data_IF_782740394473
#
_entry.id   IF_782740394473
#
_cell.length_a   1.000
_cell.length_b   1.000
_cell.length_c   1.000
_cell.angle_alpha   90.00
_cell.angle_beta   90.00
_cell.angle_gamma   90.00
#
_symmetry.space_group_name_H-M   'P 1'
#
loop_
_entity.id
_entity.type
_entity.pdbx_description
1 polymer ?
#
# COMPACT_ATOMS: atom_id res chain seq x y z
N UNK A 1 15.47 17.38 -25.85
CA UNK A 1 16.71 17.70 -25.85
C UNK A 1 17.23 15.93 -25.85
N UNK A 2 16.93 15.33 -26.84
CA UNK A 2 17.17 13.57 -26.82
C UNK A 2 18.29 13.22 -26.64
N UNK A 3 19.12 13.10 -25.58
CA UNK A 3 19.95 12.09 -25.27
C UNK A 3 19.72 10.77 -25.33
N UNK A 4 20.38 10.60 -26.56
CA UNK A 4 20.40 9.11 -26.72
C UNK A 4 21.65 8.17 -26.26
N UNK A 5 20.82 7.84 -24.71
CA UNK A 5 21.55 6.55 -24.10
C UNK A 5 21.73 5.66 -24.98
N UNK A 6 23.18 5.51 -25.28
CA UNK A 6 24.03 4.31 -26.01
C UNK A 6 23.04 3.15 -24.79
N UNK A 7 22.29 2.28 -25.97
CA UNK A 7 21.47 1.10 -25.48
C UNK A 7 22.55 0.50 -24.94
N UNK A 8 23.21 -0.30 -23.97
CA UNK A 8 23.98 -1.46 -24.07
C UNK A 8 23.85 -2.44 -25.23
N UNK A 9 24.68 -2.61 -25.77
CA UNK A 9 24.40 -3.47 -27.10
C UNK A 9 23.89 -5.16 -26.40
N UNK A 10 22.85 -5.66 -26.15
CA UNK A 10 22.84 -6.62 -25.70
C UNK A 10 22.63 -7.78 -26.90
N UNK A 11 23.76 -8.16 -27.02
CA UNK A 11 23.92 -9.52 -27.97
C UNK A 11 23.51 -10.39 -27.30
N UNK A 12 22.19 -11.10 -28.05
CA UNK A 12 21.59 -12.38 -27.55
C UNK A 12 22.55 -13.39 -27.86
N UNK A 13 22.77 -14.65 -27.00
CA UNK A 13 23.70 -15.37 -27.22
C UNK A 13 23.14 -15.95 -28.44
N UNK A 14 24.03 -16.00 -29.45
CA UNK A 14 24.18 -16.29 -31.17
C UNK A 14 24.78 -17.88 -31.13
N UNK A 15 23.99 -18.99 -31.71
CA UNK A 15 25.07 -19.94 -31.69
C UNK A 15 26.53 -19.53 -32.27
N UNK A 16 27.63 -20.44 -31.67
CA UNK A 16 28.96 -19.96 -31.90
C UNK A 16 29.04 -20.20 -33.70
N UNK A 17 28.78 -18.62 -34.47
CA UNK A 17 29.19 -18.74 -35.53
C UNK A 17 30.60 -18.55 -36.09
N UNK A 18 30.98 -18.47 -37.35
CA UNK A 18 32.47 -18.43 -37.96
C UNK A 18 32.64 -17.27 -37.45
N UNK A 19 31.81 -16.29 -37.11
CA UNK A 19 32.15 -14.73 -37.01
C UNK A 19 32.41 -14.24 -35.64
N UNK A 20 31.89 -14.92 -34.84
CA UNK A 20 31.72 -14.80 -33.18
C UNK A 20 33.67 -15.36 -32.99
N UNK A 21 33.60 -16.67 -33.80
CA UNK A 21 34.75 -17.71 -33.30
C UNK A 21 36.10 -16.42 -34.14
N UNK A 22 35.91 -16.12 -34.97
CA UNK A 22 37.08 -15.55 -35.95
C UNK A 22 37.21 -13.77 -34.67
N UNK A 23 36.25 -13.28 -34.09
CA UNK A 23 36.43 -11.80 -33.45
C UNK A 23 37.11 -12.68 -32.33
N UNK A 24 37.03 -13.78 -31.52
CA UNK A 24 37.93 -14.29 -30.08
C UNK A 24 39.02 -14.55 -30.18
N UNK A 25 39.36 -15.48 -31.78
CA UNK A 25 40.39 -15.45 -32.10
C UNK A 25 41.29 -14.25 -32.48
N UNK A 26 40.66 -13.37 -32.84
CA UNK A 26 41.37 -12.35 -33.20
C UNK A 26 41.96 -11.53 -31.69
N UNK A 27 41.02 -11.55 -30.50
CA UNK A 27 41.24 -11.06 -29.44
C UNK A 27 42.56 -12.22 -28.71
N UNK A 28 42.32 -13.03 -29.25
CA UNK A 28 43.09 -13.96 -28.52
C UNK A 28 44.71 -13.68 -29.01
N UNK A 29 44.73 -13.59 -30.14
CA UNK A 29 46.02 -12.95 -31.18
C UNK A 29 46.45 -11.74 -30.75
N UNK A 30 45.52 -10.47 -30.07
CA UNK A 30 45.91 -9.07 -29.76
C UNK A 30 46.55 -8.86 -28.32
N UNK A 31 45.78 -10.54 -27.80
CA UNK A 31 46.54 -11.07 -26.09
C UNK A 31 47.16 -11.31 -25.76
N UNK A 32 47.74 -12.66 -27.07
CA UNK A 32 48.56 -13.49 -26.41
C UNK A 32 49.63 -13.50 -27.40
N UNK A 33 49.71 -12.81 -28.38
CA UNK A 33 50.90 -12.61 -29.88
C UNK A 33 52.26 -11.92 -29.06
N UNK A 34 52.49 -11.13 -28.03
CA UNK A 34 53.24 -11.14 -27.14
C UNK A 34 54.31 -12.12 -26.85
N UNK A 35 53.95 -13.52 -26.60
CA UNK A 35 55.06 -14.16 -26.70
C UNK A 35 54.75 -15.36 -27.15
N UNK A 36 54.42 -15.37 -28.66
CA UNK A 36 54.57 -16.25 -29.74
C UNK A 36 54.26 -18.16 -29.13
N UNK A 37 53.81 -18.56 -28.03
CA UNK A 37 53.77 -20.01 -27.76
C UNK A 37 52.29 -20.57 -28.26
N UNK A 38 51.73 -19.70 -28.75
CA UNK A 38 50.34 -20.16 -29.37
C UNK A 38 49.36 -21.24 -28.55
N UNK A 39 49.37 -20.72 -27.35
CA UNK A 39 48.76 -21.36 -26.27
C UNK A 39 48.82 -20.05 -25.20
N UNK A 40 47.46 -19.92 -24.21
CA UNK A 40 47.53 -18.65 -22.97
C UNK A 40 47.31 -19.67 -21.86
N UNK A 41 48.47 -19.12 -20.72
CA UNK A 41 48.61 -19.79 -19.53
C UNK A 41 47.25 -19.05 -18.82
N UNK A 42 47.11 -20.32 -17.43
CA UNK A 42 45.64 -20.07 -16.99
C UNK A 42 45.56 -18.78 -16.08
N UNK A 43 46.80 -17.91 -15.89
CA UNK A 43 47.00 -16.93 -15.20
C UNK A 43 46.43 -15.27 -16.33
N UNK A 44 47.23 -15.78 -17.55
CA UNK A 44 46.64 -14.54 -18.14
C UNK A 44 45.51 -14.93 -18.75
N UNK A 45 44.95 -16.18 -18.87
CA UNK A 45 43.47 -16.38 -18.83
C UNK A 45 42.49 -15.79 -18.08
N UNK A 46 42.69 -16.12 -16.79
CA UNK A 46 41.96 -15.48 -15.38
C UNK A 46 42.13 -13.86 -15.86
N UNK A 47 43.04 -13.23 -16.13
CA UNK A 47 43.07 -11.82 -16.13
C UNK A 47 41.95 -10.99 -16.69
N UNK A 48 42.05 -11.88 -18.45
CA UNK A 48 41.23 -11.19 -19.43
C UNK A 48 39.75 -11.87 -19.17
N UNK A 49 39.54 -12.94 -18.52
CA UNK A 49 37.77 -13.09 -18.33
C UNK A 49 37.79 -12.27 -17.14
N UNK A 50 38.53 -12.50 -16.51
CA UNK A 50 38.11 -11.31 -15.18
C UNK A 50 37.48 -9.81 -15.49
N UNK A 51 37.88 -9.45 -16.68
CA UNK A 51 37.19 -8.24 -17.50
C UNK A 51 36.00 -8.21 -18.09
N UNK A 52 35.51 -9.64 -18.35
CA UNK A 52 34.00 -9.45 -18.34
C UNK A 52 33.20 -9.33 -17.34
N UNK A 53 33.09 -9.28 -15.85
CA UNK A 53 32.61 -8.64 -14.84
C UNK A 53 31.77 -9.86 -14.26
N UNK A 54 32.06 -11.30 -14.67
CA UNK A 54 31.78 -12.23 -13.91
C UNK A 54 32.21 -12.62 -12.70
N UNK A 55 31.43 -13.58 -11.84
CA UNK A 55 32.26 -13.82 -10.77
C UNK A 55 33.14 -14.47 -10.83
N UNK A 56 33.94 -14.81 -9.70
CA UNK A 56 35.40 -15.59 -9.29
C UNK A 56 35.05 -16.98 -10.12
N UNK A 57 33.93 -17.38 -9.07
CA UNK A 57 33.53 -18.27 -9.40
C UNK A 57 33.53 -18.94 -10.30
N UNK A 58 32.43 -18.06 -10.70
CA UNK A 58 32.05 -18.61 -12.39
C UNK A 58 33.25 -18.74 -12.92
N UNK A 59 34.06 -17.91 -13.42
CA UNK A 59 35.44 -17.51 -14.14
C UNK A 59 36.04 -18.92 -14.10
N UNK A 60 36.13 -19.61 -12.80
CA UNK A 60 36.72 -20.51 -12.76
C UNK A 60 36.04 -22.06 -12.98
N UNK A 61 35.07 -21.89 -13.09
CA UNK A 61 34.05 -23.48 -13.24
C UNK A 61 34.21 -23.10 -15.36
N UNK A 62 34.31 -21.78 -15.34
CA UNK A 62 34.34 -21.40 -16.82
C UNK A 62 35.87 -22.05 -17.77
N UNK A 63 36.94 -21.72 -17.17
CA UNK A 63 37.85 -22.21 -17.34
C UNK A 63 38.05 -23.92 -17.09
N UNK A 64 37.50 -24.51 -16.12
CA UNK A 64 37.78 -26.21 -15.81
C UNK A 64 36.83 -26.72 -17.03
N UNK A 65 35.68 -25.99 -17.62
CA UNK A 65 34.96 -26.47 -18.41
C UNK A 65 35.33 -26.32 -20.17
N UNK A 66 36.30 -25.28 -19.99
CA UNK A 66 37.18 -25.15 -21.21
C UNK A 66 38.09 -25.71 -21.75
N UNK A 67 38.89 -26.10 -20.24
CA UNK A 67 40.38 -27.06 -20.67
C UNK A 67 39.99 -28.22 -20.29
N UNK A 68 39.86 -29.30 -21.63
CA UNK A 68 39.57 -30.08 -21.90
C UNK A 68 40.37 -31.28 -21.84
N UNK A 69 41.71 -31.04 -21.47
CA UNK A 69 42.71 -32.03 -21.11
C UNK A 69 43.65 -31.62 -20.25
N UNK A 70 43.01 -30.50 -19.19
CA UNK A 70 43.67 -29.72 -18.23
C UNK A 70 44.99 -30.10 -17.54
N UNK A 71 45.74 -29.39 -18.78
CA UNK A 71 46.68 -29.16 -19.13
C UNK A 71 47.05 -27.22 -17.71
N UNK A 72 46.36 -26.82 -17.90
CA UNK A 72 46.04 -25.47 -17.12
C UNK A 72 46.55 -24.76 -18.37
N UNK A 73 46.47 -24.72 -19.36
CA UNK A 73 46.88 -23.69 -20.71
C UNK A 73 45.34 -23.64 -21.62
N UNK A 74 45.10 -22.51 -21.96
CA UNK A 74 44.02 -22.61 -22.76
C UNK A 74 44.58 -22.38 -24.41
N UNK A 75 44.49 -23.20 -25.23
CA UNK A 75 44.79 -23.45 -27.01
C UNK A 75 43.19 -22.79 -27.34
N UNK A 76 43.91 -21.52 -28.45
CA UNK A 76 42.67 -20.52 -29.04
C UNK A 76 41.31 -21.12 -29.52
N UNK A 77 41.29 -22.44 -29.35
CA UNK A 77 40.04 -23.19 -29.15
C UNK A 77 39.09 -23.11 -28.26
N UNK A 78 39.96 -23.80 -27.43
CA UNK A 78 39.37 -23.79 -25.62
C UNK A 78 38.94 -22.24 -25.20
N UNK A 79 40.24 -20.75 -25.73
CA UNK A 79 39.79 -19.94 -24.99
C UNK A 79 38.67 -18.78 -25.85
N UNK A 80 38.25 -19.39 -27.16
CA UNK A 80 37.11 -19.03 -27.82
C UNK A 80 35.76 -19.85 -27.03
N UNK A 81 35.95 -21.73 -26.60
CA UNK A 81 34.94 -21.91 -25.85
C UNK A 81 34.58 -20.74 -24.55
N UNK A 82 35.60 -20.57 -23.88
CA UNK A 82 35.86 -20.26 -22.39
C UNK A 82 34.93 -18.55 -22.64
N UNK A 83 35.26 -17.91 -23.72
CA UNK A 83 34.71 -16.53 -23.78
C UNK A 83 33.32 -16.12 -24.41
N UNK A 84 33.25 -17.79 -25.48
CA UNK A 84 31.78 -17.74 -25.31
C UNK A 84 30.98 -18.04 -24.34
N UNK A 85 30.82 -19.34 -23.16
CA UNK A 85 30.33 -19.34 -22.16
C UNK A 85 30.66 -18.40 -20.73
N UNK A 86 31.18 -17.37 -21.09
CA UNK A 86 31.12 -15.71 -20.65
C UNK A 86 29.95 -15.17 -20.66
N UNK A 87 29.70 -15.15 -22.01
CA UNK A 87 28.45 -14.43 -22.64
C UNK A 87 27.23 -14.90 -22.50
N UNK A 88 27.16 -16.25 -22.01
CA UNK A 88 25.93 -16.77 -21.76
C UNK A 88 25.70 -16.75 -20.60
N UNK A 89 26.33 -16.83 -19.85
CA UNK A 89 26.32 -17.27 -18.51
C UNK A 89 25.97 -15.77 -17.96
N UNK A 90 26.76 -14.70 -18.13
CA UNK A 90 26.82 -13.11 -17.87
C UNK A 90 25.29 -12.90 -18.31
N UNK A 91 25.08 -13.51 -19.36
CA UNK A 91 23.48 -13.76 -20.44
C UNK A 91 22.71 -13.49 -19.03
N UNK A 92 22.66 -14.65 -18.66
CA UNK A 92 21.25 -15.49 -17.49
C UNK A 92 21.77 -14.57 -16.28
N UNK A 93 22.92 -14.18 -16.06
CA UNK A 93 23.21 -13.18 -14.38
C UNK A 93 22.45 -11.92 -14.55
N UNK A 94 22.68 -11.57 -15.72
CA UNK A 94 21.93 -10.04 -16.01
C UNK A 94 20.49 -10.13 -16.00
N UNK A 95 20.02 -11.26 -16.89
CA UNK A 95 18.52 -12.10 -16.87
C UNK A 95 17.85 -11.67 -15.59
N UNK A 96 18.16 -12.77 -14.88
CA UNK A 96 17.73 -12.93 -13.38
C UNK A 96 18.09 -11.56 -12.53
N UNK A 97 18.94 -10.98 -12.75
CA UNK A 97 19.10 -9.23 -12.11
C UNK A 97 17.83 -8.85 -12.66
N UNK A 98 17.20 -8.70 -13.92
CA UNK A 98 16.15 -7.89 -14.44
C UNK A 98 15.07 -8.35 -13.51
N UNK A 99 14.75 -9.98 -13.76
CA UNK A 99 13.60 -10.43 -12.87
C UNK A 99 13.46 -10.05 -11.50
N UNK A 100 14.80 -10.40 -10.98
CA UNK A 100 14.51 -9.81 -9.50
C UNK A 100 14.31 -8.29 -9.14
N UNK A 101 14.68 -7.60 -10.09
CA UNK A 101 14.21 -6.02 -10.03
C UNK A 101 12.67 -6.03 -10.47
N UNK A 102 12.00 -6.69 -11.17
CA UNK A 102 10.86 -6.70 -11.44
C UNK A 102 10.21 -7.37 -10.38
N UNK A 103 10.48 -8.12 -9.94
CA UNK A 103 9.69 -8.82 -8.62
C UNK A 103 9.91 -8.38 -7.23
N UNK A 104 10.85 -7.56 -7.13
CA UNK A 104 10.81 -6.20 -6.32
C UNK A 104 9.99 -5.07 -6.45
N UNK A 105 9.91 -4.56 -7.65
CA UNK A 105 8.77 -3.52 -7.73
C UNK A 105 7.58 -4.22 -7.52
N UNK A 106 6.90 -4.70 -8.50
CA UNK A 106 6.02 -5.97 -7.75
C UNK A 106 5.16 -5.84 -6.27
N UNK A 107 6.41 -6.35 -5.91
CA UNK A 107 6.60 -6.83 -3.77
C UNK A 107 5.95 -5.47 -3.39
N UNK A 108 6.53 -4.25 -4.11
CA UNK A 108 6.29 -2.68 -3.78
C UNK A 108 5.16 -2.25 -3.88
N UNK A 109 4.84 -2.52 -5.03
CA UNK A 109 3.52 -2.07 -5.84
C UNK A 109 2.08 -2.71 -4.54
N UNK A 110 2.39 -4.20 -4.36
CA UNK A 110 1.22 -4.60 -3.50
C UNK A 110 1.25 -4.92 -2.54
N UNK A 111 2.48 -4.20 -1.65
CA UNK A 111 1.96 -3.29 -0.08
C UNK A 111 1.50 -1.79 0.06
N UNK A 112 2.01 -1.10 -1.41
CA UNK A 112 1.37 -0.21 -1.53
C UNK A 112 -0.51 -0.33 -1.85
N UNK A 113 -0.88 -1.38 -2.56
CA UNK A 113 -2.01 -1.80 -3.04
C UNK A 113 -2.63 -2.05 -1.45
N UNK A 114 -2.00 -3.29 -0.62
CA UNK A 114 -2.76 -3.52 0.62
C UNK A 114 -2.89 -2.11 1.46
N UNK A 115 -1.70 -1.36 1.73
CA UNK A 115 -2.25 -0.04 2.38
C UNK A 115 -3.21 0.69 1.93
N UNK A 116 -3.41 0.75 0.69
CA UNK A 116 -4.52 1.73 0.64
C UNK A 116 -5.99 0.84 0.85
N UNK A 117 -6.02 -0.51 0.82
CA UNK A 117 -7.19 -1.02 0.71
C UNK A 117 -7.53 -0.86 2.21
N UNK A 118 -6.38 -1.72 3.13
CA UNK A 118 -6.55 -1.45 4.66
C UNK A 118 -7.26 0.12 5.13
N UNK A 119 -6.52 1.61 4.05
CA UNK A 119 -7.00 2.64 4.88
C UNK A 119 -8.66 2.52 4.22
N UNK A 120 -9.18 2.13 3.23
CA UNK A 120 -10.55 2.24 2.65
C UNK A 120 -11.31 1.93 3.57
N UNK A 121 -10.71 0.64 3.88
CA UNK A 121 -11.75 -0.55 4.31
C UNK A 121 -11.91 0.52 6.16
N UNK A 122 -10.92 0.96 6.81
CA UNK A 122 -11.11 1.62 8.05
C UNK A 122 -11.97 2.92 7.90
N UNK A 123 -11.92 3.31 6.76
CA UNK A 123 -12.91 4.72 6.59
C UNK A 123 -14.19 4.16 6.65
N UNK A 124 -14.39 3.49 5.91
CA UNK A 124 -15.87 2.71 5.48
C UNK A 124 -16.13 2.03 6.94
N UNK A 125 -15.74 1.28 7.85
CA UNK A 125 -16.00 1.12 8.77
C UNK A 125 -16.31 2.44 10.03
N UNK A 126 -15.61 3.27 9.76
CA UNK A 126 -15.70 5.06 10.68
C UNK A 126 -16.97 5.49 10.05
N UNK A 127 -17.15 5.16 8.64
CA UNK A 127 -18.36 5.68 8.08
C UNK A 127 -19.52 4.98 8.62
N UNK A 128 -19.79 3.55 8.33
CA UNK A 128 -20.42 3.05 9.30
C UNK A 128 -21.04 3.19 10.74
N UNK A 129 -19.97 3.53 11.28
CA UNK A 129 -20.35 3.50 12.82
C UNK A 129 -20.94 5.32 12.85
N UNK A 130 -20.19 5.98 12.27
CA UNK A 130 -21.10 7.80 12.03
C UNK A 130 -22.33 7.57 11.77
N UNK A 131 -22.84 7.20 10.80
CA UNK A 131 -24.34 6.55 10.16
C UNK A 131 -25.36 5.78 11.33
N UNK A 132 -24.86 4.91 12.07
CA UNK A 132 -25.26 3.84 13.12
C UNK A 132 -25.24 5.02 14.02
N UNK A 133 -24.50 5.98 14.67
CA UNK A 133 -24.36 6.95 15.60
C UNK A 133 -25.40 7.68 15.43
N UNK A 134 -25.21 8.37 14.19
CA UNK A 134 -26.28 9.33 13.69
C UNK A 134 -27.68 8.87 13.35
N UNK A 135 -28.05 8.04 12.98
CA UNK A 135 -29.47 6.94 12.66
C UNK A 135 -29.76 7.24 14.38
N UNK A 136 -29.41 6.57 15.51
CA UNK A 136 -29.72 6.43 16.51
C UNK A 136 -29.83 7.57 17.42
N UNK A 137 -29.33 8.50 17.21
CA UNK A 137 -29.14 10.04 17.75
C UNK A 137 -30.83 11.01 17.02
N UNK A 138 -30.84 10.57 15.52
CA UNK A 138 -32.14 10.83 15.06
C UNK A 138 -33.38 9.93 15.43
N UNK A 139 -33.29 8.56 16.04
CA UNK A 139 -34.36 7.87 16.40
C UNK A 139 -34.58 8.50 17.97
N UNK A 140 -33.61 8.52 18.47
CA UNK A 140 -33.66 9.50 20.14
C UNK A 140 -34.35 11.12 19.83
N UNK A 141 -33.92 12.00 18.99
CA UNK A 141 -34.62 13.25 19.08
C UNK A 141 -36.14 13.02 18.58
N UNK A 142 -36.20 12.11 17.39
CA UNK A 142 -37.79 12.05 17.28
C UNK A 142 -38.97 11.42 18.03
N UNK A 143 -38.05 10.55 19.20
CA UNK A 143 -38.91 9.93 20.43
C UNK A 143 -38.97 11.26 21.44
N UNK A 144 -38.27 12.04 21.68
CA UNK A 144 -38.16 13.19 22.39
C UNK A 144 -39.50 13.98 22.25
N UNK A 145 -39.36 14.33 20.90
CA UNK A 145 -39.97 15.12 20.02
C UNK A 145 -41.34 15.03 20.26
N UNK A 146 -41.94 13.41 19.90
CA UNK A 146 -42.90 12.82 19.99
C UNK A 146 -43.80 13.08 21.44
N UNK A 147 -42.51 12.67 22.88
CA UNK A 147 -43.00 12.91 24.27
C UNK A 147 -43.47 14.27 24.04
N UNK A 148 -42.49 15.13 24.20
CA UNK A 148 -43.10 16.88 23.98
C UNK A 148 -44.04 16.80 23.70
N UNK A 149 -44.28 16.58 22.33
CA UNK A 149 -46.13 16.80 21.76
C UNK A 149 -47.35 16.15 22.46
N UNK A 150 -46.88 15.04 23.15
CA UNK A 150 -47.90 14.58 24.09
C UNK A 150 -48.12 14.89 25.57
N UNK A 151 -46.96 15.60 25.80
CA UNK A 151 -46.47 15.96 27.07
C UNK A 151 -47.57 17.71 27.09
N UNK A 152 -47.46 18.36 25.63
CA UNK A 152 -47.95 20.12 26.25
C UNK A 152 -49.50 19.99 26.34
N UNK A 153 -50.16 19.10 25.42
CA UNK A 153 -51.79 19.24 25.83
C UNK A 153 -51.67 19.10 27.23
N UNK A 154 -51.28 17.60 27.84
CA UNK A 154 -51.31 17.26 29.04
C UNK A 154 -50.83 18.16 30.27
N UNK A 155 -49.84 19.05 29.67
CA UNK A 155 -49.83 20.23 30.73
C UNK A 155 -50.81 21.40 30.45
N UNK A 156 -51.12 22.05 29.52
CA UNK A 156 -52.36 22.78 29.46
C UNK A 156 -53.95 22.16 29.95
N UNK A 157 -53.95 21.05 29.94
CA UNK A 157 -54.74 21.02 30.37
C UNK A 157 -54.71 20.62 32.01
N UNK A 158 -53.60 20.37 32.36
CA UNK A 158 -53.63 20.50 33.77
C UNK A 158 -53.33 21.59 34.65
N UNK A 159 -52.88 23.16 33.57
CA UNK A 159 -52.88 24.41 33.68
C UNK A 159 -54.11 24.90 34.06
N UNK A 160 -55.28 24.84 32.73
CA UNK A 160 -57.10 25.09 32.97
C UNK A 160 -57.44 24.75 34.40
N UNK A 161 -57.06 23.17 34.36
CA UNK A 161 -58.22 22.55 35.52
C UNK A 161 -57.34 23.57 36.91
N UNK A 162 -56.20 23.61 36.79
CA UNK A 162 -55.89 24.61 38.45
C UNK A 162 -56.66 26.27 38.38
N UNK A 163 -56.48 26.67 36.94
CA UNK A 163 -57.26 27.81 37.23
C UNK A 163 -58.66 27.53 37.20
N UNK A 164 -59.13 26.94 36.86
CA UNK A 164 -60.56 26.48 37.05
C UNK A 164 -61.00 26.69 38.84
N UNK A 165 -60.47 25.57 39.25
CA UNK A 165 -60.12 25.26 40.57
C UNK A 165 -60.17 26.63 41.49
N UNK A 166 -58.96 27.29 41.41
CA UNK A 166 -58.26 28.43 41.47
C UNK A 166 -59.69 29.64 41.45
N UNK A 167 -60.31 29.68 40.27
CA UNK A 167 -61.46 30.89 40.19
C UNK A 167 -62.84 30.15 40.95
N UNK A 168 -62.81 28.79 41.15
CA UNK A 168 -64.40 28.36 41.83
C UNK A 168 -64.01 28.60 43.46
N UNK A 169 -63.02 28.55 43.77
CA UNK A 169 -62.45 29.02 45.16
C UNK A 169 -62.27 30.30 45.80
N UNK A 170 -61.91 31.52 44.97
CA UNK A 170 -62.61 32.82 44.76
C UNK A 170 -63.92 33.22 44.38
N UNK A 171 -65.15 32.17 44.19
CA UNK A 171 -65.45 32.56 43.50
C UNK A 171 -66.51 31.98 45.30
N UNK A 172 -66.23 30.77 45.31
CA UNK A 172 -66.56 30.43 46.92
C UNK A 172 -66.19 31.20 48.25
N UNK A 173 -65.16 31.65 48.41
CA UNK A 173 -64.98 32.61 49.58
C UNK A 173 -65.51 34.03 49.04
N UNK A 174 -65.55 34.63 47.92
CA UNK A 174 -66.61 36.01 47.84
C UNK A 174 -68.03 35.60 48.25
N UNK A 175 -68.29 34.61 47.59
CA UNK A 175 -70.16 34.16 48.66
C UNK A 175 -70.01 33.92 49.90
N UNK A 176 -68.90 33.31 50.50
CA UNK A 176 -69.15 33.26 52.04
C UNK A 176 -68.63 34.30 52.59
N UNK A 177 -67.65 35.21 52.20
CA UNK A 177 -67.38 36.49 52.99
C UNK A 177 -68.99 37.73 52.62
N UNK A 178 -69.71 37.72 51.72
CA UNK A 178 -71.32 38.43 51.35
C UNK A 178 -72.39 37.84 51.73
N UNK A 179 -72.29 36.43 52.66
CA UNK A 179 -73.49 35.85 53.33
C UNK A 179 -72.69 36.08 54.76
N UNK A 180 -71.37 35.85 55.23
CA UNK A 180 -71.26 36.49 56.51
C UNK A 180 -71.50 37.82 56.39
N UNK A 181 -71.11 38.98 55.69
CA UNK A 181 -71.34 40.23 55.81
C UNK A 181 -72.82 40.41 55.98
N UNK A 182 -73.68 39.76 55.11
CA UNK A 182 -75.10 39.49 55.59
C UNK A 182 -76.00 39.43 56.58
N UNK A 183 -75.14 37.99 57.43
CA UNK A 183 -75.66 37.65 58.56
C UNK A 183 -74.98 38.54 59.89
N UNK A 184 -73.68 38.75 59.61
CA UNK A 184 -73.44 39.98 60.79
C UNK A 184 -74.08 41.31 60.64
N UNK A 185 -74.80 42.11 59.63
CA UNK A 185 -75.46 42.95 59.27
C UNK A 185 -77.03 42.44 60.19
N UNK A 186 -77.23 41.76 59.77
CA UNK A 186 -78.87 41.21 60.53
C UNK A 186 -78.57 41.33 61.77
N UNK A 187 -77.78 40.82 62.24
CA UNK A 187 -77.11 40.27 63.43
C UNK A 187 -77.31 41.81 64.52
N UNK A 188 -76.56 42.68 63.87
CA UNK A 188 -76.39 44.23 64.48
C UNK A 188 -77.80 44.53 64.14
N UNK A 189 -78.42 44.28 63.63
CA UNK A 189 -80.36 45.15 63.52
C UNK A 189 -80.97 44.34 64.25
N UNK A 190 -80.94 43.12 65.16
CA UNK A 190 -81.68 42.39 65.73
C UNK A 190 -81.37 42.73 66.87
N UNK A 191 -80.25 43.59 67.56
CA UNK A 191 -80.04 44.03 68.87
C UNK A 191 -80.75 45.04 69.30
#
# INVERSE_FOLDING_TARGET
MFSRLLKPIVIPPSPLTSTIRSKYLQQFHLLVDVTKYGFMNGIQAKNILQQTGLSQMLLHQIGNLADHDKDDRLTPDEFVFAMHYCDIDGYKELQQHRQLLREQEKRVEREREERECKRELELQKQKQKDNQKHKKQMEFERQLKRERQMEQPKEEERRKLFEQRETARKEIEYKSRLEWERQHMQELTTQ
#
